data_IF_516675175917
#
_entry.id   IF_516675175917
#
_cell.length_a   1.000
_cell.length_b   1.000
_cell.length_c   1.000
_cell.angle_alpha   90.00
_cell.angle_beta   90.00
_cell.angle_gamma   90.00
#
_symmetry.space_group_name_H-M   'P 1'
#
loop_
_entity.id
_entity.type
_entity.pdbx_description
1 polymer ?
#
# COMPACT_ATOMS: atom_id res chain seq x y z
N UNK A 1 -7.43 -17.69 10.89
CA UNK A 1 -6.20 -16.28 10.70
C UNK A 1 -7.44 -15.38 10.41
N UNK A 2 -6.91 -14.37 11.23
CA UNK A 2 -8.00 -13.11 11.11
C UNK A 2 -7.10 -12.02 9.89
N UNK A 3 -7.97 -11.34 9.29
CA UNK A 3 -7.17 -10.68 8.07
C UNK A 3 -8.24 -9.17 8.57
N UNK A 4 -7.09 -8.49 8.83
CA UNK A 4 -7.58 -6.88 8.68
C UNK A 4 -7.07 -5.56 7.58
N UNK A 5 -8.20 -5.32 7.13
CA UNK A 5 -8.53 -3.80 6.54
C UNK A 5 -8.01 -2.64 6.95
N UNK A 6 -7.06 -1.97 6.95
CA UNK A 6 -6.44 -0.99 7.09
C UNK A 6 -6.70 0.76 5.99
N UNK A 7 -7.34 1.40 6.26
CA UNK A 7 -7.26 2.74 5.60
C UNK A 7 -6.46 3.66 6.02
N UNK A 8 -5.71 4.18 5.31
CA UNK A 8 -4.98 5.40 5.77
C UNK A 8 -3.67 5.05 6.55
N UNK A 9 -3.21 3.12 5.61
CA UNK A 9 -2.48 3.07 6.25
C UNK A 9 -0.79 3.17 6.55
N UNK A 10 -0.64 4.49 5.21
CA UNK A 10 0.82 4.61 5.71
C UNK A 10 0.61 6.33 6.67
N UNK A 11 -0.34 6.54 7.03
CA UNK A 11 -1.45 7.54 8.10
C UNK A 11 -0.06 7.57 9.27
N UNK A 12 -0.18 8.21 9.91
CA UNK A 12 0.83 8.39 11.59
C UNK A 12 0.03 7.48 12.18
N UNK A 13 -1.48 7.32 12.22
CA UNK A 13 -1.89 6.14 13.13
C UNK A 13 -1.72 4.91 12.51
N UNK A 14 -1.94 5.13 11.06
CA UNK A 14 -2.83 3.95 10.22
C UNK A 14 -1.16 3.17 10.17
N UNK A 15 0.19 3.52 10.31
CA UNK A 15 0.96 2.53 10.23
C UNK A 15 1.40 2.13 11.69
N UNK A 16 1.21 2.41 12.42
CA UNK A 16 1.02 2.12 13.88
C UNK A 16 0.09 0.76 13.73
N UNK A 17 -1.16 1.04 13.50
CA UNK A 17 -2.35 -0.65 13.52
C UNK A 17 -1.77 -1.33 12.79
N UNK A 18 -1.22 -0.91 11.79
CA UNK A 18 -0.57 -2.41 10.43
C UNK A 18 0.98 -2.86 11.65
N UNK A 19 1.37 -2.10 11.77
CA UNK A 19 3.00 -2.39 12.73
C UNK A 19 2.14 -3.82 13.66
N UNK A 20 1.13 -3.29 14.75
CA UNK A 20 0.46 -3.88 15.90
C UNK A 20 0.00 -5.00 15.36
N UNK A 21 -1.04 -4.67 13.77
CA UNK A 21 -1.51 -6.25 13.60
C UNK A 21 -0.73 -6.93 12.82
N UNK A 22 0.33 -6.97 12.48
CA UNK A 22 1.68 -7.76 11.82
C UNK A 22 2.26 -8.14 13.07
N UNK A 23 2.22 -7.67 14.57
CA UNK A 23 3.01 -8.19 15.56
C UNK A 23 2.34 -9.23 16.46
N UNK A 24 1.15 -9.06 15.86
CA UNK A 24 0.00 -9.98 16.54
C UNK A 24 -0.14 -11.43 15.58
N UNK A 25 0.14 -11.57 14.69
CA UNK A 25 -0.19 -12.26 13.48
C UNK A 25 -1.10 -12.24 12.98
N UNK A 26 -1.91 -11.16 12.45
CA UNK A 26 -2.80 -10.51 11.93
C UNK A 26 -2.68 -10.55 10.13
N UNK A 27 -3.28 -10.88 9.09
CA UNK A 27 -3.10 -11.07 7.61
C UNK A 27 -3.29 -9.32 7.82
N UNK A 28 -2.84 -8.30 7.34
CA UNK A 28 -3.31 -6.78 7.22
C UNK A 28 -3.17 -6.47 5.48
N UNK A 29 -4.32 -6.17 5.21
CA UNK A 29 -4.52 -5.45 3.82
C UNK A 29 -4.57 -3.91 3.98
N UNK A 30 -3.53 -2.85 3.36
CA UNK A 30 -3.34 -1.38 3.26
C UNK A 30 -3.43 -1.02 2.55
N UNK A 31 -4.81 0.76 2.58
CA UNK A 31 -4.66 1.29 1.35
C UNK A 31 -4.79 2.69 2.32
N UNK A 32 -3.68 3.40 1.33
CA UNK A 32 -3.77 4.90 1.31
C UNK A 32 -3.71 5.65 0.20
N UNK A 33 -4.22 6.87 0.40
CA UNK A 33 -4.66 7.47 -0.78
C UNK A 33 -3.86 8.75 -0.59
N UNK A 34 -2.57 8.83 0.19
CA UNK A 34 -1.67 10.01 -0.10
C UNK A 34 -1.68 11.25 -0.36
N UNK A 35 -2.71 11.76 0.48
CA UNK A 35 -3.23 13.25 0.67
C UNK A 35 -1.65 13.76 1.14
N UNK A 36 -1.59 14.83 0.60
CA UNK A 36 -0.18 15.90 0.90
C UNK A 36 -0.43 16.80 2.18
N UNK A 37 -1.08 16.30 3.00
CA UNK A 37 -1.79 16.85 4.20
C UNK A 37 -0.43 16.86 5.16
N UNK A 38 0.72 16.17 5.11
CA UNK A 38 2.31 16.18 5.22
C UNK A 38 2.66 15.58 4.37
N UNK A 39 4.19 15.23 4.56
CA UNK A 39 5.64 14.59 3.38
C UNK A 39 4.97 13.41 3.17
N UNK A 40 4.82 13.34 1.92
CA UNK A 40 5.09 11.99 1.43
C UNK A 40 5.75 11.07 1.42
N UNK A 41 7.41 11.35 2.01
CA UNK A 41 8.68 11.17 1.85
C UNK A 41 7.81 10.39 3.64
N UNK A 42 7.21 11.07 4.50
CA UNK A 42 6.92 10.10 5.87
C UNK A 42 6.05 9.25 5.84
N UNK A 43 5.02 9.43 5.05
CA UNK A 43 4.12 8.42 4.52
C UNK A 43 4.96 7.07 4.32
N UNK A 44 5.97 7.15 2.78
CA UNK A 44 6.94 6.18 2.42
C UNK A 44 7.81 5.52 3.74
N UNK A 45 8.49 6.28 4.55
CA UNK A 45 9.06 6.12 5.70
C UNK A 45 8.25 4.64 6.33
N UNK A 46 6.82 5.54 7.04
CA UNK A 46 6.07 4.48 7.75
C UNK A 46 6.01 3.28 7.28
N UNK A 47 5.67 2.69 5.94
CA UNK A 47 5.54 1.61 4.72
C UNK A 47 6.88 1.24 4.45
N UNK A 48 7.79 1.40 5.00
CA UNK A 48 8.97 0.66 4.33
C UNK A 48 9.42 -0.63 4.71
N UNK A 49 8.85 -1.35 5.77
CA UNK A 49 8.91 -2.88 6.66
C UNK A 49 7.78 -3.32 6.28
N UNK A 50 6.77 -2.89 6.11
CA UNK A 50 5.53 -3.60 5.91
C UNK A 50 4.80 -4.02 3.99
N UNK A 51 4.32 -5.12 4.13
CA UNK A 51 4.40 -5.95 2.46
C UNK A 51 3.06 -4.45 1.96
N UNK A 52 3.04 -4.37 1.14
CA UNK A 52 1.69 -3.54 0.04
C UNK A 52 1.14 -4.24 -0.56
N UNK A 53 -0.16 -4.27 -0.55
CA UNK A 53 -1.34 -5.04 -1.47
C UNK A 53 -1.62 -3.51 -2.73
N UNK A 54 -1.42 -4.05 -3.83
CA UNK A 54 -2.10 -3.47 -5.17
C UNK A 54 -2.98 -4.21 -5.74
N UNK A 55 -4.52 -3.69 -5.62
CA UNK A 55 -5.20 -4.74 -6.00
C UNK A 55 -5.98 -4.08 -7.60
N UNK A 56 -5.73 -4.63 -8.31
CA UNK A 56 -5.52 -4.19 -10.07
C UNK A 56 -4.99 -3.53 -10.83
N UNK A 57 -4.05 -4.14 -11.94
CA UNK A 57 -3.40 -3.48 -12.77
C UNK A 57 -3.90 -2.52 -13.39
N UNK A 58 -5.46 -2.76 -14.29
CA UNK A 58 -5.61 -2.39 -15.14
C UNK A 58 -5.79 -1.13 -14.90
N UNK A 59 -6.01 -0.29 -15.83
CA UNK A 59 -6.21 1.42 -16.20
C UNK A 59 -7.57 1.61 -15.83
N UNK A 60 -8.83 0.56 -15.83
CA UNK A 60 -9.77 1.14 -15.59
C UNK A 60 -10.43 -0.29 -15.15
N UNK A 61 -11.93 -0.41 -14.50
CA UNK A 61 -12.56 -1.80 -14.36
C UNK A 61 -12.91 -2.41 -15.76
N UNK A 62 -12.74 -3.80 -15.70
CA UNK A 62 -13.55 -4.78 -16.57
C UNK A 62 -13.29 -4.39 -18.03
N UNK A 63 -11.67 -4.63 -17.75
CA UNK A 63 -10.64 -4.83 -19.10
C UNK A 63 -9.36 -5.53 -18.41
N UNK A 64 -8.56 -5.84 -19.14
CA UNK A 64 -7.29 -6.22 -19.35
C UNK A 64 -5.79 -5.76 -19.81
N UNK A 65 -6.53 -4.32 -20.11
CA UNK A 65 -5.55 -3.49 -20.68
C UNK A 65 -5.10 -2.58 -19.21
N UNK A 66 -3.53 -2.72 -19.49
CA UNK A 66 -2.70 -2.38 -18.58
C UNK A 66 -1.71 -1.15 -19.16
N UNK A 67 -2.32 -0.22 -20.19
CA UNK A 67 -1.54 0.73 -20.60
C UNK A 67 -2.03 2.18 -19.96
N UNK A 68 -1.04 2.71 -19.77
CA UNK A 68 -0.97 4.12 -18.81
C UNK A 68 -1.26 3.90 -17.50
N UNK A 69 -1.55 2.62 -16.71
CA UNK A 69 -2.09 2.13 -15.57
C UNK A 69 -1.41 2.63 -14.46
N UNK A 70 -2.21 3.85 -13.89
CA UNK A 70 -1.90 4.58 -12.55
C UNK A 70 -0.77 3.28 -11.44
N UNK A 71 -1.86 1.90 -11.82
CA UNK A 71 -1.31 1.71 -10.45
C UNK A 71 -0.39 0.34 -10.68
N UNK A 72 0.31 0.71 -11.94
CA UNK A 72 1.56 0.26 -12.23
C UNK A 72 2.70 0.99 -12.33
N UNK A 73 2.31 3.07 -12.66
CA UNK A 73 3.44 3.39 -12.18
C UNK A 73 3.85 3.66 -10.77
N UNK A 74 2.64 3.73 -9.89
CA UNK A 74 2.78 3.61 -8.38
C UNK A 74 3.48 2.53 -7.77
N UNK A 75 3.21 0.82 -8.48
CA UNK A 75 4.22 0.11 -7.88
C UNK A 75 5.73 0.16 -8.38
N UNK A 76 5.97 0.34 -9.64
CA UNK A 76 6.96 1.03 -9.66
C UNK A 76 8.39 2.11 -8.92
N UNK A 77 7.64 2.92 -8.93
CA UNK A 77 8.14 4.07 -7.68
C UNK A 77 8.26 3.09 -6.35
N UNK A 78 7.16 2.62 -6.05
CA UNK A 78 7.38 1.47 -4.43
C UNK A 78 8.35 0.57 -4.54
N UNK A 79 9.10 -0.42 -5.58
CA UNK A 79 9.82 -1.27 -5.78
C UNK A 79 11.27 -0.64 -5.83
N UNK A 80 10.81 0.67 -6.55
CA UNK A 80 12.48 1.43 -6.39
C UNK A 80 12.86 1.47 -5.15
N UNK A 81 11.98 2.47 -4.24
CA UNK A 81 12.04 3.03 -2.83
C UNK A 81 12.36 1.43 -1.84
N UNK A 82 12.35 0.53 -2.49
CA UNK A 82 12.99 -1.20 -1.73
C UNK A 82 11.40 -1.39 -0.84
N UNK A 83 10.40 -1.28 -1.16
CA UNK A 83 8.96 -1.05 -0.92
C UNK A 83 8.82 -3.28 -1.03
N UNK A 84 8.44 -3.88 -0.08
CA UNK A 84 8.18 -5.05 -0.05
C UNK A 84 6.28 -5.07 -0.90
N UNK A 85 6.14 -4.89 -2.09
CA UNK A 85 4.92 -5.06 -2.87
C UNK A 85 4.37 -6.65 -3.26
N UNK A 86 3.04 -6.64 -2.86
CA UNK A 86 2.25 -8.14 -3.46
C UNK A 86 1.33 -7.08 -4.39
N UNK A 87 1.28 -7.76 -5.78
CA UNK A 87 -0.09 -7.23 -6.83
C UNK A 87 -0.82 -8.16 -7.12
N UNK A 88 -2.27 -8.20 -6.92
CA UNK A 88 -3.19 -9.40 -7.34
C UNK A 88 -3.97 -9.03 -8.53
#
# INVERSE_FOLDING_TARGET
MVKVFVTGCAGFIGSWVVGNSLSKGFKVVGADCFTPYYSLRLKQYNIRDVTVAVPGLTYKPGTDDIRESQSIKLVKKLVELGVNVKVH
#
